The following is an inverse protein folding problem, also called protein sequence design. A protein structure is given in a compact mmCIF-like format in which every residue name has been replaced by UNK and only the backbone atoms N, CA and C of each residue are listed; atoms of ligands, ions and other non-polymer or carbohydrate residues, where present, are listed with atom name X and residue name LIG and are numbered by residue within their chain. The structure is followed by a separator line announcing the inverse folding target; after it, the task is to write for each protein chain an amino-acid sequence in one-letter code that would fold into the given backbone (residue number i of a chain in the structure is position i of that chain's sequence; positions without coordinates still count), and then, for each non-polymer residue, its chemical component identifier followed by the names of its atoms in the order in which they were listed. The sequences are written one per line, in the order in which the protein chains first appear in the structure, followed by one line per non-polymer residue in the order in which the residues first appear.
data_IF_992080622325
#
_entry.id   IF_992080622325
#
_cell.length_a   1.000
_cell.length_b   1.000
_cell.length_c   1.000
_cell.angle_alpha   90.00
_cell.angle_beta   90.00
_cell.angle_gamma   90.00
#
_symmetry.space_group_name_H-M   'P 1'
#
loop_
_entity.id
_entity.type
_entity.pdbx_description
1 polymer ?
#
# COMPACT_ATOMS: atom_id res chain seq x y z
N UNK A 1 -9.83 -13.74 10.88
CA UNK A 1 -8.06 -14.18 10.86
C UNK A 1 -8.41 -12.88 12.27
N UNK A 2 -8.77 -11.56 12.48
CA UNK A 2 -8.92 -10.79 13.14
C UNK A 2 -9.13 -11.23 14.85
N UNK A 3 -10.59 -11.81 14.85
CA UNK A 3 -11.30 -12.09 15.85
C UNK A 3 -10.62 -13.11 16.58
N UNK A 4 -9.64 -14.24 15.82
CA UNK A 4 -8.79 -15.11 16.24
C UNK A 4 -7.72 -14.37 16.92
N UNK A 5 -7.40 -13.47 16.91
CA UNK A 5 -5.60 -12.80 17.39
C UNK A 5 -6.54 -11.71 18.36
N UNK A 6 -7.67 -11.45 18.40
CA UNK A 6 -8.60 -10.59 19.48
C UNK A 6 -8.14 -11.38 21.01
N UNK A 7 -8.98 -12.62 20.65
CA UNK A 7 -9.42 -13.53 21.40
C UNK A 7 -8.41 -14.88 21.91
N UNK A 8 -7.11 -14.45 21.02
CA UNK A 8 -5.93 -14.70 22.01
C UNK A 8 -4.93 -13.49 22.52
N UNK A 9 -5.50 -12.68 23.26
CA UNK A 9 -5.07 -11.33 23.59
C UNK A 9 -3.98 -11.00 22.67
N UNK A 10 -3.68 -11.17 21.29
CA UNK A 10 -2.04 -10.58 20.67
C UNK A 10 -2.60 -9.55 20.36
N UNK A 11 -3.81 -9.16 19.93
CA UNK A 11 -3.95 -7.74 19.55
C UNK A 11 -4.97 -6.90 19.76
N UNK A 12 -5.16 -5.53 20.14
CA UNK A 12 -6.04 -4.95 20.98
C UNK A 12 -7.19 -4.40 19.65
N UNK A 13 -8.43 -3.92 20.15
CA UNK A 13 -9.04 -3.15 19.75
C UNK A 13 -8.55 -1.95 18.68
N UNK A 14 -7.68 -1.14 19.87
CA UNK A 14 -6.84 -0.16 19.62
C UNK A 14 -5.71 -0.39 18.27
N UNK A 15 -5.09 -1.52 18.80
CA UNK A 15 -3.94 -1.56 17.83
C UNK A 15 -4.32 -1.72 15.76
N UNK A 16 -5.56 -3.05 16.42
CA UNK A 16 -6.18 -2.92 14.84
C UNK A 16 -6.64 -1.80 14.34
N UNK A 17 -7.06 -1.15 15.09
CA UNK A 17 -7.61 0.87 14.83
C UNK A 17 -6.25 1.24 13.56
N UNK A 18 -5.43 1.47 14.50
CA UNK A 18 -4.30 2.32 14.44
C UNK A 18 -3.28 1.56 12.90
N UNK A 19 -3.68 -0.11 12.93
CA UNK A 19 -2.70 -0.75 12.03
C UNK A 19 -3.90 -0.18 10.57
N UNK A 20 -5.23 -0.39 10.59
CA UNK A 20 -6.15 0.07 9.54
C UNK A 20 -6.17 1.53 8.72
N UNK A 21 -5.90 2.43 9.89
CA UNK A 21 -5.69 3.68 9.57
C UNK A 21 -4.02 3.67 8.93
N UNK A 22 -3.10 3.27 9.24
CA UNK A 22 -1.74 3.24 8.78
C UNK A 22 -2.05 2.88 7.44
N UNK A 23 -2.83 1.72 7.45
CA UNK A 23 -2.94 0.71 5.79
C UNK A 23 -3.68 1.67 4.56
N UNK A 24 -4.39 2.20 5.08
CA UNK A 24 -5.20 3.31 4.50
C UNK A 24 -4.46 4.27 4.12
N UNK A 25 -3.58 5.27 5.16
CA UNK A 25 -3.10 6.21 4.79
C UNK A 25 -1.38 5.84 3.73
N UNK A 26 -0.98 5.15 3.52
CA UNK A 26 0.06 4.16 3.00
C UNK A 26 -0.69 4.25 1.16
N UNK A 27 -1.99 3.59 1.36
CA UNK A 27 -2.41 3.23 0.13
C UNK A 27 -2.95 4.81 -0.54
N UNK A 28 -3.18 5.80 0.48
CA UNK A 28 -3.48 7.07 -0.22
C UNK A 28 -2.55 7.53 -0.28
N UNK A 29 -1.51 7.49 0.07
CA UNK A 29 -0.31 7.91 0.04
C UNK A 29 0.42 7.09 -1.73
N UNK A 30 0.57 6.38 -2.31
CA UNK A 30 0.51 5.05 -3.06
C UNK A 30 -0.20 5.12 -4.11
N UNK A 31 -1.28 5.71 -4.36
CA UNK A 31 -2.08 6.54 -5.18
C UNK A 31 -1.95 7.66 -5.88
N UNK A 32 -1.73 8.58 -4.56
CA UNK A 32 -1.49 9.85 -5.46
C UNK A 32 -0.06 10.39 -5.74
N UNK A 33 0.87 9.21 -5.61
CA UNK A 33 2.14 9.12 -5.81
C UNK A 33 2.08 8.56 -7.61
N UNK A 34 1.37 7.64 -7.53
CA UNK A 34 0.81 6.68 -9.13
C UNK A 34 -0.07 7.95 -9.56
N UNK A 35 -0.52 8.73 -9.24
CA UNK A 35 -1.28 10.08 -10.25
C UNK A 35 -0.48 10.93 -10.72
N UNK A 36 0.17 11.27 -9.56
CA UNK A 36 1.40 12.82 -9.98
C UNK A 36 2.71 12.28 -10.47
N UNK A 37 2.58 11.34 -10.59
CA UNK A 37 3.99 10.64 -11.45
C UNK A 37 3.80 11.28 -13.31
N UNK A 38 5.13 11.56 -13.75
CA UNK A 38 4.98 12.41 -14.89
C UNK A 38 5.53 10.81 -15.90
N UNK A 39 3.92 10.43 -17.01
CA UNK A 39 4.28 9.52 -18.09
C UNK A 39 5.47 9.06 -18.30
N UNK A 40 6.13 8.17 -18.61
CA UNK A 40 7.58 7.53 -19.07
C UNK A 40 7.83 8.53 -20.77
N UNK A 41 9.30 8.42 -20.98
CA UNK A 41 9.38 9.41 -21.72
C UNK A 41 9.06 8.36 -23.04
N UNK A 42 8.53 8.89 -24.60
CA UNK A 42 8.23 8.06 -25.51
C UNK A 42 9.56 7.30 -25.72
N UNK A 43 10.92 7.92 -25.51
CA UNK A 43 12.05 6.53 -25.93
C UNK A 43 12.06 5.22 -25.13
N UNK A 44 11.32 5.52 -23.80
CA UNK A 44 11.54 4.38 -22.49
C UNK A 44 11.21 2.73 -23.38
N UNK A 45 9.96 3.50 -24.35
CA UNK A 45 9.00 2.46 -24.78
C UNK A 45 10.08 1.35 -25.60
N UNK A 46 11.29 1.59 -25.90
CA UNK A 46 12.03 0.89 -26.69
C UNK A 46 13.73 0.59 -25.70
N UNK A 47 13.15 0.52 -24.44
CA UNK A 47 13.64 -0.31 -23.64
C UNK A 47 13.74 -1.53 -23.29
N UNK A 48 14.33 -2.04 -22.95
CA UNK A 48 14.13 -3.84 -22.27
C UNK A 48 13.50 -4.79 -23.76
N UNK A 49 13.79 -4.73 -24.51
CA UNK A 49 13.13 -5.25 -26.06
C UNK A 49 13.86 -6.46 -25.77
N UNK A 50 14.97 -6.70 -25.58
CA UNK A 50 15.63 -8.08 -25.57
C UNK A 50 16.53 -8.06 -24.07
N UNK A 51 16.52 -9.37 -23.53
CA UNK A 51 17.43 -9.72 -22.42
C UNK A 51 18.42 -9.65 -22.26
#
# INVERSE_FOLDING_TARGET
MKNKLLEMDLLTEESVKKIEYAVEKRLDEALKYAQDSPSPEPEDALRDVFA
#
